data_IF_693290142830
#
_entry.id   IF_693290142830
#
_cell.length_a   1.000
_cell.length_b   1.000
_cell.length_c   1.000
_cell.angle_alpha   90.00
_cell.angle_beta   90.00
_cell.angle_gamma   90.00
#
_symmetry.space_group_name_H-M   'P 1'
#
loop_
_entity.id
_entity.type
_entity.pdbx_description
1 polymer ?
#
# COMPACT_ATOMS: atom_id res chain seq x y z
N UNK A 1 -5.66 -8.07 13.18
CA UNK A 1 -4.94 -6.63 12.93
C UNK A 1 -5.81 -5.60 12.34
N UNK A 2 -6.12 -4.50 13.06
CA UNK A 2 -7.36 -3.74 12.32
C UNK A 2 -6.25 -3.07 11.07
N UNK A 3 -6.96 -2.82 9.99
CA UNK A 3 -6.22 -1.49 9.23
C UNK A 3 -5.64 -0.65 9.50
N UNK A 4 -6.75 0.09 10.75
CA UNK A 4 -6.28 1.38 11.55
C UNK A 4 -4.56 1.22 11.97
N UNK A 5 -4.08 -0.06 12.13
CA UNK A 5 -2.02 -0.21 12.39
C UNK A 5 -1.47 0.07 11.34
N UNK A 6 -1.78 -0.15 9.88
CA UNK A 6 -1.00 0.48 8.92
C UNK A 6 -1.15 2.06 8.95
N UNK A 7 0.58 2.51 9.02
CA UNK A 7 0.55 3.76 9.31
C UNK A 7 0.62 4.46 7.71
N UNK A 8 -0.19 5.02 7.54
CA UNK A 8 -0.76 6.18 6.51
C UNK A 8 -0.10 6.22 5.85
N UNK A 9 -0.04 6.98 4.26
CA UNK A 9 1.49 7.29 3.29
C UNK A 9 1.16 8.85 3.46
N UNK A 10 2.49 9.50 2.98
CA UNK A 10 2.01 10.63 3.11
C UNK A 10 1.04 11.56 2.30
N UNK A 11 0.62 12.67 2.29
CA UNK A 11 -0.32 13.33 0.93
C UNK A 11 0.66 13.23 -0.13
N UNK A 12 1.50 13.82 -0.02
CA UNK A 12 1.96 13.76 -1.53
C UNK A 12 2.47 12.34 -2.45
N UNK A 13 2.70 11.46 -1.78
CA UNK A 13 2.41 9.98 -2.36
C UNK A 13 0.82 9.85 -2.71
N UNK A 14 0.16 10.15 -1.86
CA UNK A 14 -1.19 9.60 -2.47
C UNK A 14 -2.15 10.72 -3.07
N UNK A 15 -1.55 11.93 -3.53
CA UNK A 15 -1.91 12.81 -4.41
C UNK A 15 -1.75 12.24 -6.03
N UNK A 16 -0.73 12.04 -5.78
CA UNK A 16 -0.41 11.45 -7.35
C UNK A 16 -0.98 10.26 -7.44
N UNK A 17 -1.58 9.68 -6.78
CA UNK A 17 -2.67 8.33 -7.42
C UNK A 17 -4.30 8.75 -7.52
N UNK A 18 -4.27 9.83 -6.64
CA UNK A 18 -6.21 10.41 -6.59
C UNK A 18 -7.17 10.35 -7.95
N UNK A 19 -6.28 11.10 -8.64
CA UNK A 19 -6.83 11.09 -9.93
C UNK A 19 -7.51 9.57 -10.18
N UNK A 20 -6.88 8.52 -10.28
CA UNK A 20 -7.25 6.99 -10.66
C UNK A 20 -8.04 6.32 -9.78
N UNK A 21 -8.77 7.03 -8.61
CA UNK A 21 -9.89 6.03 -7.81
C UNK A 21 -10.42 7.34 -7.10
N UNK A 22 -11.91 6.46 -7.60
CA UNK A 22 -12.98 6.91 -7.56
C UNK A 22 -13.57 6.68 -5.88
N UNK A 23 -14.86 7.63 -5.29
CA UNK A 23 -15.82 7.07 -4.36
C UNK A 23 -15.05 6.55 -3.04
N UNK A 24 -14.83 5.60 -2.50
CA UNK A 24 -14.79 4.66 -1.04
C UNK A 24 -13.49 4.45 -1.17
N UNK A 25 -12.90 4.46 -2.16
CA UNK A 25 -11.79 3.58 -2.71
C UNK A 25 -10.12 4.70 -2.44
N UNK A 26 -10.55 5.93 -2.16
CA UNK A 26 -10.20 7.26 -1.56
C UNK A 26 -9.50 7.30 -0.31
N UNK A 27 -10.56 6.55 0.23
CA UNK A 27 -10.39 6.60 2.06
C UNK A 27 -9.26 5.45 2.29
N UNK A 28 -9.35 4.05 1.79
CA UNK A 28 -8.09 3.18 1.55
C UNK A 28 -6.85 3.55 1.23
N UNK A 29 -6.73 4.30 -0.05
CA UNK A 29 -5.47 4.86 -0.60
C UNK A 29 -4.24 4.67 0.47
N UNK A 30 -4.27 6.05 1.29
CA UNK A 30 -3.37 6.12 2.16
C UNK A 30 -2.29 4.57 2.52
N UNK A 31 -3.59 3.80 2.94
CA UNK A 31 -3.38 2.93 3.69
C UNK A 31 -2.80 2.14 2.95
N UNK A 32 -3.10 1.64 1.81
CA UNK A 32 -2.74 0.68 0.68
C UNK A 32 -1.47 0.85 0.19
N UNK A 33 -1.23 2.37 0.28
CA UNK A 33 0.28 2.67 -0.33
C UNK A 33 1.34 2.45 1.14
N UNK A 34 0.68 3.12 2.00
CA UNK A 34 1.70 2.71 3.13
C UNK A 34 2.09 0.98 3.90
N UNK A 35 0.82 0.72 3.16
CA UNK A 35 1.22 -1.14 3.54
C UNK A 35 2.49 -1.27 1.81
N UNK A 36 2.20 -1.01 0.84
CA UNK A 36 3.12 -1.61 -0.12
C UNK A 36 4.06 -0.94 0.41
N UNK A 37 4.88 0.38 0.91
CA UNK A 37 6.08 0.73 1.22
C UNK A 37 6.71 -0.32 1.77
N UNK A 38 5.78 -0.46 2.91
CA UNK A 38 6.08 -1.24 4.16
C UNK A 38 7.26 -2.59 3.57
N UNK A 39 6.49 -3.48 2.66
CA UNK A 39 7.16 -4.73 2.28
C UNK A 39 6.69 -5.36 3.06
N UNK A 40 6.24 -5.20 3.89
CA UNK A 40 5.66 -6.35 4.87
C UNK A 40 4.66 -6.25 5.90
N UNK A 41 4.10 -7.24 6.43
CA UNK A 41 2.32 -7.35 7.23
C UNK A 41 2.66 -8.44 7.85
N UNK A 42 2.99 -8.35 9.38
CA UNK A 42 3.35 -9.35 10.55
C UNK A 42 1.84 -8.83 11.63
N UNK A 43 1.68 -10.74 11.85
CA UNK A 43 0.54 -10.47 13.54
C UNK A 43 -0.14 -11.82 13.29
N UNK A 44 -1.39 -11.08 13.92
CA UNK A 44 -2.15 -12.22 14.05
C UNK A 44 -3.54 -12.18 13.72
N UNK A 45 -4.01 -12.97 13.28
CA UNK A 45 -5.52 -13.49 13.14
C UNK A 45 -6.47 -14.26 13.93
N UNK A 46 -7.33 -13.39 14.84
CA UNK A 46 -7.85 -14.31 15.44
C UNK A 46 -9.28 -15.09 13.98
N UNK A 47 -9.33 -15.79 15.14
CA UNK A 47 -10.13 -16.82 14.20
C UNK A 47 -11.35 -17.08 15.30
N UNK A 48 -12.38 -17.08 14.77
CA UNK A 48 -14.04 -16.66 15.57
C UNK A 48 -13.75 -18.56 16.01
N UNK A 49 -14.11 -18.64 17.12
CA UNK A 49 -14.33 -19.59 17.84
C UNK A 49 -13.13 -20.76 17.99
N UNK A 50 -12.06 -20.49 17.35
CA UNK A 50 -10.49 -20.80 17.65
C UNK A 50 -9.63 -19.80 18.38
N UNK A 51 -8.24 -20.49 18.35
CA UNK A 51 -6.77 -19.48 18.59
C UNK A 51 -6.60 -18.80 17.71
N UNK A 52 -5.93 -18.05 18.21
CA UNK A 52 -5.13 -16.86 16.73
C UNK A 52 -4.21 -17.72 16.42
N UNK A 53 -4.07 -17.05 15.17
CA UNK A 53 -2.95 -17.93 14.17
C UNK A 53 -2.14 -16.81 13.81
N UNK A 54 -0.82 -16.67 13.77
CA UNK A 54 0.22 -15.86 13.47
C UNK A 54 0.50 -16.01 12.20
N UNK A 55 0.81 -14.99 11.26
CA UNK A 55 0.90 -14.85 9.71
C UNK A 55 2.08 -13.91 9.64
N UNK A 56 2.16 -13.91 8.15
CA UNK A 56 3.21 -13.17 7.71
C UNK A 56 3.11 -13.04 5.99
N UNK A 57 3.05 -11.83 5.80
CA UNK A 57 2.76 -11.10 4.32
C UNK A 57 3.79 -10.11 3.88
N UNK A 58 4.61 -10.33 2.63
CA UNK A 58 5.61 -9.71 2.45
C UNK A 58 5.40 -9.66 0.70
N UNK A 59 5.60 -8.69 0.40
CA UNK A 59 5.30 -7.86 -1.10
C UNK A 59 6.49 -7.22 -1.41
N UNK A 60 6.94 -8.42 -2.65
CA UNK A 60 8.46 -7.65 -3.21
C UNK A 60 8.39 -6.54 -4.12
N UNK A 61 8.36 -5.17 -3.23
CA UNK A 61 8.35 -4.12 -4.05
C UNK A 61 9.26 -3.86 -4.74
N UNK A 62 9.41 -4.71 -6.37
CA UNK A 62 10.29 -4.68 -7.20
C UNK A 62 10.48 -2.86 -7.55
N UNK A 63 11.69 -2.32 -6.99
CA UNK A 63 11.85 -1.20 -7.78
C UNK A 63 12.97 -1.11 -9.23
N UNK A 64 12.27 -2.10 -9.73
CA UNK A 64 12.35 -2.30 -11.54
C UNK A 64 12.60 -0.51 -12.28
N UNK A 65 13.38 -0.26 -12.61
CA UNK A 65 13.00 1.59 -12.66
C UNK A 65 12.34 1.64 -14.50
N UNK A 66 10.52 1.77 -14.33
CA UNK A 66 9.84 2.14 -14.75
C UNK A 66 9.79 3.39 -14.58
N UNK A 67 10.68 4.44 -14.07
CA UNK A 67 10.51 5.62 -13.66
C UNK A 67 11.73 6.50 -15.15
N UNK A 68 12.16 5.65 -16.08
CA UNK A 68 13.09 6.17 -17.03
C UNK A 68 11.84 6.09 -18.59
N UNK A 69 10.29 7.02 -18.55
CA UNK A 69 10.22 7.67 -19.55
C UNK A 69 10.22 8.89 -19.50
N UNK A 70 11.11 9.34 -19.42
CA UNK A 70 11.26 10.76 -19.66
C UNK A 70 10.87 10.86 -21.86
N UNK A 71 10.41 10.97 -22.39
CA UNK A 71 10.54 11.24 -23.25
C UNK A 71 10.25 12.50 -23.37
N UNK A 72 11.76 12.91 -24.15
CA UNK A 72 11.95 14.28 -24.14
C UNK A 72 11.87 14.58 -25.48
N UNK A 73 10.78 15.48 -26.04
CA UNK A 73 10.41 16.24 -27.41
C UNK A 73 11.64 16.84 -27.68
N UNK A 74 12.77 16.26 -27.92
CA UNK A 74 13.47 17.08 -28.86
C UNK A 74 13.34 17.04 -29.86
N UNK A 75 12.81 17.82 -30.90
CA UNK A 75 12.81 19.01 -32.34
C UNK A 75 11.88 20.13 -32.16
#
# INVERSE_FOLDING_TARGET
MPIADIQPAPKQDVGVYMPYYQGNKRKALPYAIGLYKRGNLEGERRIEGGESIAFLATWNVSMLPADLNSMSHAV
#
